data_IF_049934894465
#
_entry.id   IF_049934894465
#
_cell.length_a   1.000
_cell.length_b   1.000
_cell.length_c   1.000
_cell.angle_alpha   90.00
_cell.angle_beta   90.00
_cell.angle_gamma   90.00
#
_symmetry.space_group_name_H-M   'P 1'
#
loop_
_entity.id
_entity.type
_entity.pdbx_description
1 polymer ?
#
# COMPACT_ATOMS: atom_id res chain seq x y z
N UNK A 1 7.25 12.35 -12.94
CA UNK A 1 6.39 14.15 -12.89
C UNK A 1 5.63 13.19 -11.49
N UNK A 2 5.84 14.60 -10.56
CA UNK A 2 5.32 14.43 -9.09
C UNK A 2 3.42 14.46 -8.92
N UNK A 3 2.40 13.73 -8.88
CA UNK A 3 1.22 13.69 -8.68
C UNK A 3 0.69 14.67 -7.86
N UNK A 4 -0.98 15.36 -8.49
CA UNK A 4 -1.61 15.82 -7.05
C UNK A 4 -1.58 15.29 -5.89
N UNK A 5 -1.79 16.20 -4.33
CA UNK A 5 -2.18 15.53 -3.62
C UNK A 5 -3.21 14.63 -3.98
N UNK A 6 -3.62 13.30 -2.89
CA UNK A 6 -4.31 12.61 -3.09
C UNK A 6 -5.10 12.13 -1.71
N UNK A 7 -6.19 12.08 -1.21
CA UNK A 7 -6.17 11.35 -0.31
C UNK A 7 -6.73 10.13 -0.30
N UNK A 8 -6.22 9.18 0.18
CA UNK A 8 -6.77 7.66 0.92
C UNK A 8 -7.29 7.32 2.36
N UNK A 9 -8.32 7.12 2.40
CA UNK A 9 -8.57 6.88 3.62
C UNK A 9 -8.44 5.25 4.18
N UNK A 10 -7.76 5.06 5.51
CA UNK A 10 -7.74 3.29 5.91
C UNK A 10 -9.06 2.92 6.72
N UNK A 11 -9.52 1.41 6.18
CA UNK A 11 -10.75 1.35 6.18
C UNK A 11 -10.49 0.82 7.82
N UNK A 12 -9.68 0.43 8.05
CA UNK A 12 -8.93 -0.64 9.18
C UNK A 12 -9.79 -0.18 10.64
N UNK A 13 -9.98 1.00 10.35
CA UNK A 13 -11.06 1.42 11.89
C UNK A 13 -12.99 1.19 11.38
N UNK A 14 -12.96 1.22 10.49
CA UNK A 14 -14.38 1.17 9.70
C UNK A 14 -15.23 0.02 10.50
N UNK A 15 -16.30 0.12 10.77
CA UNK A 15 -16.98 -1.60 10.65
C UNK A 15 -16.82 -2.44 9.45
N UNK A 16 -15.95 -2.93 9.79
CA UNK A 16 -15.36 -4.21 8.56
C UNK A 16 -16.84 -5.11 8.49
N UNK A 17 -17.89 -5.27 8.69
CA UNK A 17 -18.70 -6.44 8.86
C UNK A 17 -19.39 -5.64 8.08
N UNK A 18 -19.68 -4.13 7.43
CA UNK A 18 -20.11 -3.50 6.12
C UNK A 18 -19.31 -2.37 5.48
N UNK A 19 -18.89 -3.30 4.76
CA UNK A 19 -17.17 -3.19 4.10
C UNK A 19 -17.56 -2.35 3.31
N UNK A 20 -18.20 -2.48 1.92
CA UNK A 20 -18.89 -2.10 1.25
C UNK A 20 -19.36 -0.93 1.56
N UNK A 21 -20.10 -0.80 2.49
CA UNK A 21 -21.29 0.83 2.74
C UNK A 21 -19.73 1.72 3.34
N UNK A 22 -18.86 1.19 3.62
CA UNK A 22 -18.25 1.95 4.60
C UNK A 22 -17.16 2.71 3.33
N UNK A 23 -16.67 2.16 2.18
CA UNK A 23 -16.31 2.03 0.82
C UNK A 23 -16.77 3.09 0.58
N UNK A 24 -18.10 2.78 0.01
CA UNK A 24 -18.97 3.93 -0.68
C UNK A 24 -19.02 5.61 0.21
N UNK A 25 -19.14 5.14 0.79
CA UNK A 25 -19.27 6.64 2.07
C UNK A 25 -17.82 7.35 2.10
N UNK A 26 -16.94 6.50 2.16
CA UNK A 26 -15.11 7.14 1.77
C UNK A 26 -15.76 8.14 -0.11
N UNK A 27 -15.34 7.34 -0.76
CA UNK A 27 -15.47 7.39 -2.17
C UNK A 27 -16.83 8.74 -2.31
N UNK A 28 -18.24 8.58 -1.98
CA UNK A 28 -19.07 10.24 -1.88
C UNK A 28 -18.72 11.02 -0.91
N UNK A 29 -17.58 10.69 0.10
CA UNK A 29 -16.57 11.83 0.76
C UNK A 29 -15.75 12.62 -0.19
N UNK A 30 -15.33 12.06 -1.29
CA UNK A 30 -14.10 12.83 -2.37
C UNK A 30 -12.52 12.12 -1.95
N UNK A 31 -13.13 10.31 -1.58
CA UNK A 31 -11.90 9.71 -1.74
C UNK A 31 -11.13 9.65 -2.70
N UNK A 32 -9.78 9.99 -3.09
CA UNK A 32 -9.04 9.54 -4.31
C UNK A 32 -8.39 8.41 -4.73
N UNK A 33 -8.51 7.61 -3.81
CA UNK A 33 -8.50 5.95 -3.71
C UNK A 33 -8.31 5.25 -2.49
N UNK A 34 -8.90 3.98 -2.23
CA UNK A 34 -8.92 3.36 -1.22
C UNK A 34 -7.95 2.76 -0.45
N UNK A 35 -7.04 2.58 0.53
CA UNK A 35 -6.09 2.33 1.42
C UNK A 35 -6.51 1.10 2.25
N UNK A 36 -5.94 -0.08 1.62
CA UNK A 36 -6.99 -1.38 2.11
C UNK A 36 -5.77 -2.37 2.98
N UNK A 37 -5.35 -2.61 3.96
CA UNK A 37 -4.45 -3.10 4.61
C UNK A 37 -4.83 -4.44 4.85
N UNK A 38 -3.66 -5.06 4.36
CA UNK A 38 -3.40 -6.76 3.97
C UNK A 38 -2.80 -7.25 4.91
N UNK A 39 -3.18 -7.76 6.36
CA UNK A 39 -2.06 -8.12 7.22
C UNK A 39 -2.01 -10.13 7.61
N UNK A 40 -1.39 -10.34 7.17
CA UNK A 40 -0.92 -11.98 7.04
C UNK A 40 -0.39 -12.92 8.75
N UNK A 41 -0.61 -12.02 9.53
CA UNK A 41 -0.30 -12.34 10.59
C UNK A 41 1.04 -12.97 11.44
N UNK A 42 2.11 -13.11 10.58
CA UNK A 42 3.60 -13.16 10.58
C UNK A 42 4.71 -12.19 9.93
N UNK A 43 4.12 -11.14 9.13
CA UNK A 43 5.32 -10.25 9.28
C UNK A 43 4.91 -8.86 9.91
N UNK A 44 3.71 -8.50 10.51
CA UNK A 44 2.52 -7.72 11.54
C UNK A 44 2.02 -9.06 12.15
N UNK A 45 2.13 -8.77 13.65
CA UNK A 45 0.97 -9.33 14.64
C UNK A 45 -0.29 -9.29 14.80
N UNK A 46 -0.78 -9.22 13.49
CA UNK A 46 -2.10 -8.96 13.26
C UNK A 46 -2.77 -9.67 12.03
N UNK A 47 -4.04 -9.87 12.00
CA UNK A 47 -4.35 -10.42 10.57
C UNK A 47 -5.62 -9.41 10.42
N UNK A 48 -6.12 -9.02 9.09
CA UNK A 48 -7.05 -8.39 8.76
C UNK A 48 -7.76 -9.20 7.47
N UNK A 49 -7.40 -8.67 6.08
CA UNK A 49 -8.29 -9.72 5.14
C UNK A 49 -7.62 -10.26 4.34
N UNK A 50 -8.04 -10.96 3.46
CA UNK A 50 -7.08 -11.29 1.87
C UNK A 50 -8.13 -10.62 0.86
N UNK A 51 -7.29 -11.42 -0.33
CA UNK A 51 -7.70 -11.29 -1.46
C UNK A 51 -9.42 -11.30 -1.85
N UNK A 52 -9.68 -12.58 -1.15
CA UNK A 52 -11.46 -12.69 -1.27
C UNK A 52 -12.39 -11.59 -1.12
N UNK A 53 -12.27 -11.04 0.05
CA UNK A 53 -12.58 -9.71 0.26
C UNK A 53 -12.72 -8.32 -0.49
N UNK A 54 -11.21 -8.29 -0.88
CA UNK A 54 -11.18 -7.07 -2.39
C UNK A 54 -11.54 -7.50 -3.35
N UNK A 55 -11.93 -8.68 -3.82
CA UNK A 55 -12.95 -9.11 -5.27
C UNK A 55 -14.23 -8.92 -4.90
N UNK A 56 -15.03 -9.39 -3.71
CA UNK A 56 -16.16 -9.01 -3.35
C UNK A 56 -16.15 -7.42 -3.10
N UNK A 57 -15.41 -6.94 -2.41
CA UNK A 57 -15.15 -5.15 -2.60
C UNK A 57 -15.59 -4.53 -4.38
N UNK A 58 -14.18 -4.92 -4.88
CA UNK A 58 -14.49 -4.38 -6.37
C UNK A 58 -15.69 -4.73 -7.16
N UNK A 59 -16.36 -6.10 -6.94
CA UNK A 59 -18.06 -6.54 -7.46
C UNK A 59 -19.27 -5.43 -6.88
N UNK A 60 -18.93 -4.96 -6.26
CA UNK A 60 -20.31 -3.95 -5.41
C UNK A 60 -19.60 -2.54 -5.80
N UNK A 61 -18.21 -1.88 -5.73
CA UNK A 61 -18.04 -0.92 -6.16
C UNK A 61 -17.65 -0.40 -7.37
N UNK A 62 -17.23 -1.88 -8.47
CA UNK A 62 -17.17 -1.63 -9.48
C UNK A 62 -16.02 -1.10 -10.11
N UNK A 63 -15.40 -0.95 -11.64
CA UNK A 63 -14.08 -0.67 -12.09
C UNK A 63 -13.87 0.47 -11.69
N UNK A 64 -13.96 1.85 -11.39
CA UNK A 64 -13.61 3.35 -11.17
C UNK A 64 -13.14 3.37 -9.71
N UNK A 65 -13.27 2.66 -8.84
CA UNK A 65 -12.77 2.92 -7.37
C UNK A 65 -11.51 2.70 -7.70
N UNK A 66 -10.31 3.51 -6.92
CA UNK A 66 -8.79 3.27 -7.07
C UNK A 66 -8.65 2.23 -5.78
N UNK A 67 -7.90 0.74 -5.88
CA UNK A 67 -7.50 -0.07 -4.71
C UNK A 67 -6.15 0.31 -4.40
N UNK A 68 -5.56 0.66 -3.33
CA UNK A 68 -4.01 0.71 -3.07
C UNK A 68 -4.12 -0.36 -2.10
N UNK A 69 -3.74 -1.57 -2.52
CA UNK A 69 -3.32 -2.70 -1.34
C UNK A 69 -2.00 -2.75 -0.44
N UNK A 70 -2.23 -2.25 0.59
CA UNK A 70 -0.93 -2.31 1.44
C UNK A 70 -0.78 -3.77 2.00
N UNK A 71 0.43 -4.10 1.55
CA UNK A 71 0.56 -5.65 2.00
C UNK A 71 1.62 -6.13 3.11
N UNK A 72 1.33 -6.25 4.25
CA UNK A 72 2.26 -5.98 5.64
C UNK A 72 2.11 -7.94 5.77
N UNK A 73 2.85 -8.24 4.66
CA UNK A 73 2.69 -10.13 4.62
C UNK A 73 4.17 -10.16 4.19
N UNK A 74 4.47 -11.84 4.88
CA UNK A 74 5.68 -12.10 4.67
C UNK A 74 6.21 -12.63 3.12
N UNK A 75 5.22 -13.04 2.62
CA UNK A 75 5.95 -13.36 1.06
C UNK A 75 4.89 -12.74 0.05
N UNK A 76 5.21 -11.31 -0.34
CA UNK A 76 4.56 -10.59 -1.11
C UNK A 76 4.43 -11.14 -1.88
N UNK A 77 5.00 -12.14 -2.94
CA UNK A 77 5.30 -12.95 -3.90
C UNK A 77 3.85 -13.41 -4.26
N UNK A 78 3.56 -14.78 -2.90
CA UNK A 78 2.51 -15.22 -2.92
C UNK A 78 1.33 -14.53 -3.65
N UNK A 79 0.99 -13.08 -2.90
CA UNK A 79 -0.40 -12.84 -3.20
C UNK A 79 -0.80 -12.17 -4.53
N UNK A 80 0.38 -11.76 -4.90
CA UNK A 80 0.28 -10.90 -6.45
C UNK A 80 -0.53 -10.82 -7.38
N UNK A 81 -0.72 -12.60 -7.93
CA UNK A 81 -1.50 -12.60 -9.03
C UNK A 81 -3.31 -12.96 -8.49
N UNK A 82 -2.99 -13.36 -7.18
CA UNK A 82 -4.20 -13.13 -6.29
C UNK A 82 -4.81 -12.08 -6.30
N UNK A 83 -4.68 -11.19 -5.94
CA UNK A 83 -4.79 -9.70 -5.53
C UNK A 83 -5.07 -8.93 -7.46
N UNK A 84 -4.28 -9.84 -7.94
CA UNK A 84 -4.32 -9.06 -9.76
C UNK A 84 -5.59 -9.38 -9.99
N UNK A 85 -6.07 -10.22 -9.91
CA UNK A 85 -7.02 -11.44 -10.33
C UNK A 85 -8.64 -10.52 -9.87
N UNK A 86 -8.20 -10.27 -8.25
CA UNK A 86 -9.22 -9.99 -7.21
C UNK A 86 -9.38 -8.26 -7.55
N UNK A 87 -8.88 -7.67 -8.34
CA UNK A 87 -9.31 -6.28 -8.96
C UNK A 87 -8.34 -5.05 -8.46
N UNK A 88 -7.06 -5.71 -7.67
CA UNK A 88 -6.13 -3.94 -7.01
C UNK A 88 -5.41 -3.48 -8.34
N UNK A 89 -5.64 -2.46 -8.10
CA UNK A 89 -4.99 -1.25 -8.85
C UNK A 89 -3.60 -1.18 -8.44
N UNK A 90 -3.40 -0.95 -7.61
CA UNK A 90 -1.53 -0.88 -6.85
C UNK A 90 -1.09 -1.89 -5.45
N UNK A 91 -0.08 -2.63 -5.92
CA UNK A 91 -0.01 -3.32 -4.97
C UNK A 91 1.55 -2.96 -3.96
N UNK A 92 1.23 -2.25 -2.88
CA UNK A 92 2.12 -1.64 -2.45
C UNK A 92 2.74 -2.49 -1.24
N UNK A 93 4.10 -2.95 -1.10
CA UNK A 93 4.64 -4.29 -0.88
C UNK A 93 5.97 -3.45 0.43
N UNK A 94 6.19 -4.37 0.95
CA UNK A 94 7.54 -3.78 1.96
C UNK A 94 8.77 -4.28 1.39
N UNK A 95 9.94 -3.42 1.28
CA UNK A 95 10.95 -3.53 1.16
C UNK A 95 12.10 -4.94 2.36
N UNK A 96 11.40 -5.25 2.93
CA UNK A 96 12.15 -5.45 4.37
C UNK A 96 11.23 -7.49 4.04
N UNK A 97 10.17 -7.33 3.55
CA UNK A 97 9.47 -8.43 2.74
C UNK A 97 10.27 -9.18 1.88
N UNK A 98 10.93 -9.06 0.91
CA UNK A 98 11.61 -9.87 -0.42
C UNK A 98 12.54 -9.79 -0.79
N UNK A 99 13.63 -10.55 -0.85
CA UNK A 99 15.17 -11.00 -1.18
C UNK A 99 15.47 -10.52 -2.59
N UNK A 100 14.07 -10.47 -3.52
CA UNK A 100 14.14 -9.91 -4.39
C UNK A 100 13.19 -8.51 -5.45
N UNK A 101 13.63 -7.67 -4.32
CA UNK A 101 12.55 -6.56 -4.86
C UNK A 101 12.36 -6.07 -6.20
N UNK A 102 13.68 -6.34 -7.13
CA UNK A 102 13.56 -6.23 -8.52
C UNK A 102 12.55 -6.68 -9.31
N UNK A 103 12.78 -8.33 -8.99
CA UNK A 103 11.60 -9.30 -9.76
C UNK A 103 9.90 -8.93 -9.07
N UNK A 104 10.33 -8.79 -7.96
CA UNK A 104 8.57 -8.77 -7.86
C UNK A 104 8.01 -7.54 -8.24
N UNK A 105 8.94 -6.21 -8.71
CA UNK A 105 8.21 -4.89 -9.15
C UNK A 105 8.16 -5.60 -10.25
N UNK A 106 8.93 -5.90 -11.54
CA UNK A 106 8.93 -6.18 -12.40
C UNK A 106 7.38 -7.22 -12.57
N UNK A 107 7.53 -8.51 -11.76
CA UNK A 107 6.11 -9.29 -11.66
C UNK A 107 4.90 -8.33 -11.63
N UNK A 108 4.82 -6.95 -10.83
CA UNK A 108 3.49 -6.36 -10.23
C UNK A 108 3.19 -5.98 -11.69
N UNK A 109 4.06 -5.39 -12.95
CA UNK A 109 4.01 -4.61 -13.77
C UNK A 109 3.33 -5.60 -14.81
N UNK A 110 3.77 -6.76 -15.06
CA UNK A 110 3.50 -7.62 -15.78
C UNK A 110 2.10 -8.13 -15.33
N UNK A 111 1.84 -7.99 -14.04
CA UNK A 111 0.19 -8.03 -13.63
C UNK A 111 -0.70 -7.03 -13.86
N UNK A 112 -0.06 -5.87 -14.31
CA UNK A 112 -1.24 -4.77 -14.75
C UNK A 112 -1.38 -3.83 -13.60
N UNK A 113 -0.93 -3.85 -12.42
CA UNK A 113 -1.42 -3.16 -11.63
C UNK A 113 0.26 -2.37 -11.71
N UNK A 114 0.05 -1.24 -10.51
CA UNK A 114 1.02 -0.22 -10.34
C UNK A 114 1.75 -0.73 -9.02
N UNK A 115 3.09 -0.23 -8.95
CA UNK A 115 4.33 -0.61 -7.71
C UNK A 115 4.23 0.00 -6.53
N UNK A 116 3.58 0.17 -5.68
CA UNK A 116 4.00 0.65 -4.42
C UNK A 116 5.33 -0.07 -3.25
N UNK A 117 5.92 0.99 -2.71
CA UNK A 117 7.27 0.62 -2.10
C UNK A 117 7.67 1.40 -0.51
N UNK A 118 7.43 -0.10 0.15
CA UNK A 118 7.08 0.79 1.69
C UNK A 118 8.20 0.42 2.31
N UNK A 119 9.13 1.24 3.80
CA UNK A 119 9.87 0.78 4.53
C UNK A 119 9.34 1.08 6.10
N UNK A 120 9.91 0.23 6.65
CA UNK A 120 9.53 0.18 8.24
C UNK A 120 10.37 1.54 8.83
N UNK A 121 9.81 2.28 9.89
CA UNK A 121 10.86 3.49 10.28
C UNK A 121 11.93 3.21 11.01
N UNK A 122 12.56 2.03 11.45
CA UNK A 122 13.81 1.31 11.44
C UNK A 122 14.88 1.43 9.87
N UNK A 123 14.38 1.23 8.84
CA UNK A 123 14.86 1.14 7.58
C UNK A 123 15.35 2.29 6.87
N UNK A 124 16.80 2.53 6.34
CA UNK A 124 17.39 3.72 6.10
C UNK A 124 16.53 3.85 4.81
N UNK A 125 16.44 5.37 4.32
CA UNK A 125 15.45 5.90 3.43
C UNK A 125 16.01 5.38 2.07
N UNK A 126 17.46 5.51 1.92
CA UNK A 126 18.47 5.26 0.70
C UNK A 126 18.34 3.82 0.56
N UNK A 127 17.51 2.65 1.07
CA UNK A 127 17.19 1.49 0.28
C UNK A 127 16.29 1.60 -0.14
N UNK A 128 15.26 2.50 -0.05
CA UNK A 128 13.56 2.82 -1.11
C UNK A 128 14.31 3.51 -2.35
N UNK A 129 15.41 4.72 -1.98
CA UNK A 129 16.14 5.02 -3.02
C UNK A 129 16.21 4.90 -4.20
N UNK A 130 16.95 3.60 -4.03
CA UNK A 130 17.08 2.54 -4.91
C UNK A 130 16.55 2.44 -6.01
N UNK A 131 15.46 2.27 -5.46
CA UNK A 131 13.84 1.64 -6.52
C UNK A 131 13.79 2.68 -7.31
N UNK A 132 13.19 3.84 -6.39
CA UNK A 132 12.71 4.98 -6.64
C UNK A 132 11.84 5.43 -7.66
N UNK A 133 12.59 4.86 -9.21
CA UNK A 133 12.66 5.07 -10.47
C UNK A 133 11.84 4.28 -11.10
N UNK A 134 11.41 2.65 -10.30
CA UNK A 134 10.96 1.76 -10.98
C UNK A 134 9.44 2.04 -10.18
N UNK A 135 8.94 2.55 -9.11
CA UNK A 135 7.89 2.59 -8.34
C UNK A 135 7.14 3.87 -8.53
N UNK A 136 5.90 3.64 -8.80
CA UNK A 136 4.70 4.06 -8.71
C UNK A 136 4.43 5.50 -7.57
N UNK A 137 4.59 4.88 -6.04
CA UNK A 137 4.97 5.23 -4.87
C UNK A 137 5.79 4.63 -3.90
N UNK A 138 5.71 5.94 -2.93
CA UNK A 138 7.22 5.23 -2.26
C UNK A 138 6.24 5.63 -0.50
N UNK A 139 6.02 4.34 0.13
CA UNK A 139 5.09 4.99 1.40
C UNK A 139 6.42 4.66 2.31
N UNK A 140 6.63 6.04 3.49
CA UNK A 140 7.23 5.82 4.50
C UNK A 140 6.27 5.91 5.56
N UNK A 141 6.62 5.01 6.79
CA UNK A 141 5.69 4.10 7.78
C UNK A 141 5.87 5.28 8.92
N UNK A 142 5.00 5.79 9.45
CA UNK A 142 4.76 6.74 10.55
C UNK A 142 4.38 6.41 12.15
N UNK A 143 4.28 5.19 11.88
CA UNK A 143 3.53 4.27 13.09
C UNK A 143 4.34 3.07 12.86
N UNK A 144 4.43 2.31 14.35
CA UNK A 144 4.77 1.14 14.15
C UNK A 144 3.87 0.12 13.83
N UNK A 145 4.01 -0.75 12.73
CA UNK A 145 3.43 -2.25 12.10
C UNK A 145 2.07 -2.72 13.34
N UNK A 146 1.19 -3.05 13.11
CA UNK A 146 0.76 -4.65 13.52
C UNK A 146 -0.71 -3.64 14.11
N UNK A 147 -0.70 -2.45 14.82
CA UNK A 147 -1.64 -2.08 15.99
C UNK A 147 -2.46 -0.88 15.60
N UNK A 148 -3.57 -0.67 15.87
CA UNK A 148 -4.28 0.91 15.58
C UNK A 148 -4.01 1.50 16.89
N UNK A 149 -4.04 3.05 16.56
CA UNK A 149 -4.57 3.66 17.97
C UNK A 149 -2.60 4.53 18.38
N UNK A 150 -1.87 4.34 17.48
CA UNK A 150 -0.53 4.69 17.88
C UNK A 150 0.13 6.07 17.63
N UNK A 151 0.82 6.52 18.08
CA UNK A 151 1.26 8.21 17.90
C UNK A 151 2.36 7.74 16.77
N UNK A 152 1.37 9.68 16.19
CA UNK A 152 2.21 9.95 14.97
C UNK A 152 3.55 9.99 15.44
N UNK A 153 4.71 9.54 14.34
CA UNK A 153 6.41 9.44 14.49
C UNK A 153 6.59 10.33 13.43
N UNK A 154 6.47 11.80 14.19
CA UNK A 154 7.28 13.03 13.66
C UNK A 154 8.75 12.93 13.07
N UNK A 155 9.77 12.14 13.40
CA UNK A 155 10.94 12.22 13.37
C UNK A 155 11.26 10.75 11.87
N UNK A 156 9.84 10.59 11.31
CA UNK A 156 9.92 10.15 10.11
C UNK A 156 10.03 11.10 9.19
N UNK A 157 9.44 12.20 9.51
CA UNK A 157 9.64 13.49 8.77
C UNK A 157 10.84 13.71 8.00
N UNK A 158 11.89 13.76 8.09
CA UNK A 158 12.99 13.73 7.19
C UNK A 158 13.18 12.82 6.28
N UNK A 159 12.79 11.96 6.37
CA UNK A 159 12.88 10.82 5.04
C UNK A 159 11.90 10.91 4.15
N UNK A 160 10.53 11.40 4.24
CA UNK A 160 9.97 12.36 3.84
C UNK A 160 10.09 13.68 2.71
N UNK A 161 11.03 14.63 3.71
CA UNK A 161 11.33 15.36 2.82
C UNK A 161 12.81 15.16 2.28
N UNK A 162 13.77 14.23 2.40
CA UNK A 162 14.79 13.98 1.57
C UNK A 162 14.39 13.02 0.65
N UNK A 163 13.62 12.40 0.49
CA UNK A 163 12.69 11.65 -0.76
C UNK A 163 12.07 12.59 -1.65
N UNK A 164 11.49 13.61 -1.24
CA UNK A 164 11.24 15.01 -2.32
C UNK A 164 12.28 15.67 -2.47
N UNK A 165 13.30 15.70 -2.25
CA UNK A 165 13.96 16.60 -2.36
C UNK A 165 15.23 15.91 -3.34
N UNK A 166 15.67 14.75 -3.83
CA UNK A 166 15.51 13.55 -4.75
C UNK A 166 15.20 13.60 -5.93
N UNK A 167 14.34 15.11 -6.56
CA UNK A 167 13.51 14.57 -7.74
C UNK A 167 13.89 14.14 -8.93
N UNK A 168 15.60 14.44 -8.78
CA UNK A 168 16.01 13.24 -10.06
C UNK A 168 15.89 11.87 -10.24
N UNK A 169 14.90 11.20 -8.85
CA UNK A 169 14.95 9.55 -9.05
C UNK A 169 13.56 9.55 -8.95
N UNK A 170 12.48 10.25 -9.63
CA UNK A 170 11.57 10.02 -9.70
C UNK A 170 11.35 11.16 -11.11
N UNK A 171 11.50 10.08 -12.43
CA UNK A 171 11.70 10.11 -14.13
C UNK A 171 9.85 9.74 -14.12
#
# INVERSE_FOLDING_TARGET
MVSSCKTGPDILNSNLASLVAECLQMLDSGADYLHLDVMGGHFVPSITFGHPVVESLQKHLGQDPFFNMYMMVSRPEQWLKPMAIAGANRYTFYLEATENPGALIKDIRENGMKVGLTIKPVTTVEYLAAWANQIDMALVMTVILGFGGQKFMDNMMPKVHWLRTQSHLWT
#
